data_IF_393840025182
#
_entry.id   IF_393840025182
#
_cell.length_a   1.000
_cell.length_b   1.000
_cell.length_c   1.000
_cell.angle_alpha   90.00
_cell.angle_beta   90.00
_cell.angle_gamma   90.00
#
_symmetry.space_group_name_H-M   'P 1'
#
loop_
_entity.id
_entity.type
_entity.pdbx_description
1 polymer ?
#
# COMPACT_ATOMS: atom_id res chain seq x y z
N UNK A 1 31.81 1.84 46.55
CA UNK A 1 31.08 0.75 46.90
C UNK A 1 29.70 1.80 46.48
N UNK A 2 29.37 2.11 44.84
CA UNK A 2 28.96 0.85 44.04
C UNK A 2 29.05 1.90 43.13
N UNK A 3 29.41 2.04 42.33
CA UNK A 3 29.77 1.27 40.63
C UNK A 3 28.38 0.67 40.33
N UNK A 4 28.18 1.16 38.85
CA UNK A 4 26.35 0.82 38.41
C UNK A 4 26.19 1.85 36.87
N UNK A 5 27.34 1.31 36.38
CA UNK A 5 27.46 2.20 34.67
C UNK A 5 26.16 1.55 33.89
N UNK A 6 25.91 2.53 33.07
CA UNK A 6 24.99 2.43 31.86
C UNK A 6 24.94 1.25 31.03
N UNK A 7 23.87 0.38 30.68
CA UNK A 7 23.38 -0.20 29.27
C UNK A 7 22.02 -0.49 29.52
N UNK A 8 21.19 0.19 28.37
CA UNK A 8 20.12 0.23 28.87
C UNK A 8 19.69 -1.39 27.36
N UNK A 9 19.34 -2.14 27.87
CA UNK A 9 19.32 -3.49 26.97
C UNK A 9 17.55 -3.48 26.97
N UNK A 10 17.45 -2.88 25.89
CA UNK A 10 16.24 -3.12 24.88
C UNK A 10 16.85 -4.32 24.15
N UNK A 11 17.50 -5.61 24.86
CA UNK A 11 17.69 -6.51 24.04
C UNK A 11 16.45 -7.87 24.31
N UNK A 12 16.04 -8.36 22.77
CA UNK A 12 15.43 -9.40 22.79
C UNK A 12 13.77 -9.13 22.77
N UNK A 13 13.26 -7.88 22.86
CA UNK A 13 11.67 -8.00 21.98
C UNK A 13 11.61 -8.30 20.41
N UNK A 14 11.52 -9.30 20.21
CA UNK A 14 11.59 -9.34 18.47
C UNK A 14 11.13 -8.07 17.93
N UNK A 15 11.82 -7.55 16.65
CA UNK A 15 11.17 -6.39 16.07
C UNK A 15 10.05 -7.20 15.73
N UNK A 16 8.35 -6.28 15.63
CA UNK A 16 7.48 -7.30 15.13
C UNK A 16 7.61 -6.88 13.73
N UNK A 17 7.39 -8.34 12.99
CA UNK A 17 8.04 -8.06 11.60
C UNK A 17 6.83 -8.85 11.05
N UNK A 18 6.59 -9.03 9.67
CA UNK A 18 5.67 -10.09 9.50
C UNK A 18 6.60 -10.93 7.71
N UNK A 19 6.10 -12.04 7.42
CA UNK A 19 6.72 -13.03 6.56
C UNK A 19 5.67 -13.04 5.66
N UNK A 20 5.84 -12.47 4.13
CA UNK A 20 5.05 -13.23 3.33
C UNK A 20 5.87 -13.31 2.31
N UNK A 21 5.61 -14.93 1.12
CA UNK A 21 6.30 -15.32 0.18
C UNK A 21 8.07 -15.62 0.64
N UNK A 22 8.15 -15.82 1.87
CA UNK A 22 9.79 -15.69 2.26
C UNK A 22 10.73 -14.53 2.25
N UNK A 23 9.94 -13.36 2.06
CA UNK A 23 10.23 -11.86 2.88
C UNK A 23 9.63 -11.58 3.83
N UNK A 24 10.47 -10.47 4.34
CA UNK A 24 10.60 -10.16 6.18
C UNK A 24 10.06 -9.08 5.68
N UNK A 25 9.11 -8.07 5.96
CA UNK A 25 8.52 -6.72 6.51
C UNK A 25 8.79 -6.23 7.98
N UNK A 26 9.29 -4.74 7.72
CA UNK A 26 9.24 -4.05 9.09
C UNK A 26 7.55 -4.15 9.60
N UNK A 27 7.41 -3.59 10.92
CA UNK A 27 5.58 -3.13 11.46
C UNK A 27 5.58 -2.03 10.36
N UNK A 28 4.45 -1.76 9.96
CA UNK A 28 3.47 -0.69 9.40
C UNK A 28 4.15 -0.50 7.85
N UNK A 29 5.21 -1.95 7.35
CA UNK A 29 5.76 -1.45 6.04
C UNK A 29 4.20 -2.12 5.16
N UNK A 30 4.17 -1.26 4.04
CA UNK A 30 3.07 -1.46 3.06
C UNK A 30 4.06 -1.77 1.81
N UNK A 31 3.20 -2.39 1.18
CA UNK A 31 3.89 -3.72 -0.02
C UNK A 31 2.96 -4.00 -0.55
N UNK A 32 3.06 -4.25 -2.31
CA UNK A 32 2.00 -4.27 -3.19
C UNK A 32 2.81 -5.75 -3.83
N UNK A 33 2.04 -7.14 -3.33
CA UNK A 33 2.70 -8.70 -4.09
C UNK A 33 2.45 -8.85 -5.23
N UNK A 34 1.43 -7.84 -5.80
CA UNK A 34 0.53 -7.49 -7.45
C UNK A 34 -0.14 -6.44 -7.58
N UNK A 35 -0.43 -5.88 -8.51
CA UNK A 35 -0.69 -4.88 -9.06
C UNK A 35 -2.25 -4.67 -8.53
N UNK A 36 -3.33 -5.22 -8.22
CA UNK A 36 -4.43 -4.87 -8.11
C UNK A 36 -4.55 -5.72 -5.75
N UNK A 37 -3.05 -5.69 -5.37
CA UNK A 37 -3.29 -6.02 -3.90
C UNK A 37 -2.50 -5.16 -3.11
N UNK A 38 -2.89 -4.90 -1.95
CA UNK A 38 -1.81 -4.08 -1.33
C UNK A 38 -1.67 -5.10 0.02
N UNK A 39 -0.62 -5.08 0.47
CA UNK A 39 -0.80 -5.23 1.95
C UNK A 39 -0.04 -4.51 2.85
N UNK A 40 -0.48 -4.63 4.23
CA UNK A 40 -0.14 -4.05 5.40
C UNK A 40 0.93 -4.46 6.35
N UNK A 41 2.01 -4.82 7.08
CA UNK A 41 2.28 -5.11 8.45
C UNK A 41 1.97 -4.51 9.32
N UNK A 42 0.46 -5.19 10.17
CA UNK A 42 0.00 -4.63 11.06
C UNK A 42 0.37 -5.37 12.72
N UNK A 43 1.31 -5.24 13.42
CA UNK A 43 1.87 -5.77 14.50
C UNK A 43 1.94 -7.18 14.35
N UNK A 44 2.79 -7.40 13.58
CA UNK A 44 3.28 -9.03 12.88
C UNK A 44 2.56 -9.62 12.19
N UNK A 45 0.96 -9.09 11.92
CA UNK A 45 -0.14 -9.67 11.24
C UNK A 45 -0.08 -9.09 9.95
N UNK A 46 0.13 -10.08 8.50
CA UNK A 46 -0.29 -9.45 7.50
C UNK A 46 -1.59 -9.32 6.82
N UNK A 47 -1.85 -8.38 6.89
CA UNK A 47 -3.27 -7.93 6.20
C UNK A 47 -3.08 -7.22 5.01
N UNK A 48 -4.15 -7.86 4.04
CA UNK A 48 -4.29 -7.58 2.85
C UNK A 48 -5.35 -6.90 2.19
N UNK A 49 -6.03 -5.99 1.14
CA UNK A 49 -6.88 -5.99 0.64
C UNK A 49 -6.47 -5.70 -1.20
N UNK A 50 -7.63 -6.40 -1.64
CA UNK A 50 -8.07 -6.15 -2.80
C UNK A 50 -8.59 -4.94 -3.65
N UNK A 51 -7.85 -4.22 -4.75
CA UNK A 51 -8.24 -3.03 -5.03
C UNK A 51 -9.30 -2.89 -6.15
N UNK A 52 -10.06 -2.54 -6.39
CA UNK A 52 -11.05 -2.05 -6.66
C UNK A 52 -11.79 -1.07 -8.26
N UNK A 53 -11.29 -1.36 -9.37
CA UNK A 53 -11.25 -0.38 -9.97
C UNK A 53 -12.44 0.54 -10.34
N UNK A 54 -12.56 1.53 -10.56
CA UNK A 54 -14.05 2.44 -11.36
C UNK A 54 -14.15 2.16 -12.83
N UNK A 55 -15.23 1.91 -13.06
CA UNK A 55 -16.14 1.12 -14.23
C UNK A 55 -15.68 2.60 -15.48
N UNK A 56 -14.04 2.07 -15.75
CA UNK A 56 -14.06 2.92 -17.35
C UNK A 56 -14.90 3.20 -18.67
N UNK A 57 -16.39 2.38 -18.42
CA UNK A 57 -17.14 2.48 -19.60
C UNK A 57 -17.61 3.48 -20.69
N UNK A 58 -16.53 4.41 -20.24
CA UNK A 58 -16.76 6.10 -21.27
C UNK A 58 -15.64 6.18 -21.96
N UNK A 59 -14.40 5.52 -21.51
CA UNK A 59 -13.33 5.79 -21.88
C UNK A 59 -12.85 4.92 -22.74
N UNK A 60 -13.14 5.09 -24.25
CA UNK A 60 -12.65 4.31 -25.36
C UNK A 60 -11.15 4.37 -25.78
N UNK A 61 -10.14 3.72 -25.33
CA UNK A 61 -8.67 4.10 -25.01
C UNK A 61 -8.25 3.70 -23.74
N UNK A 62 -8.90 3.49 -22.97
CA UNK A 62 -8.19 2.77 -21.17
C UNK A 62 -7.46 1.88 -21.32
N UNK A 63 -6.27 1.65 -20.77
CA UNK A 63 -5.16 0.96 -20.49
C UNK A 63 -4.60 1.01 -19.50
N UNK A 64 -4.33 -0.31 -19.05
CA UNK A 64 -3.70 -0.26 -17.55
C UNK A 64 -1.70 -0.60 -17.56
N UNK A 65 -1.64 1.05 -17.60
CA UNK A 65 -0.07 1.05 -17.12
C UNK A 65 0.58 -0.06 -16.50
N UNK A 66 2.02 -0.31 -16.62
CA UNK A 66 2.95 -1.40 -16.23
C UNK A 66 3.02 -1.42 -14.85
N UNK A 67 2.61 -2.42 -13.86
CA UNK A 67 2.71 -2.37 -12.50
C UNK A 67 1.53 -1.60 -11.72
N UNK A 68 0.64 -1.17 -12.16
CA UNK A 68 -0.85 -0.44 -11.54
C UNK A 68 -1.91 -1.43 -12.24
N UNK A 69 -2.78 -1.32 -11.33
CA UNK A 69 -3.70 -2.17 -11.12
C UNK A 69 -5.03 -1.44 -12.10
N UNK A 70 -5.41 -0.39 -12.30
CA UNK A 70 -6.31 -0.05 -12.69
C UNK A 70 -6.08 0.92 -14.09
N UNK A 71 -7.21 0.98 -14.97
CA UNK A 71 -7.26 1.20 -16.19
C UNK A 71 -7.50 2.50 -15.95
N UNK A 72 -6.27 3.24 -16.64
CA UNK A 72 -6.20 4.97 -16.97
C UNK A 72 -6.67 5.36 -17.90
N UNK A 73 -7.36 6.36 -17.95
CA UNK A 73 -7.92 6.86 -19.46
C UNK A 73 -6.83 8.28 -19.88
N UNK A 74 -6.43 8.00 -21.31
CA UNK A 74 -5.60 8.81 -22.04
C UNK A 74 -5.86 10.55 -21.59
N UNK A 75 -5.10 11.43 -21.14
CA UNK A 75 -5.26 12.85 -20.72
C UNK A 75 -5.89 13.08 -22.23
N UNK A 76 -7.20 13.81 -22.12
CA UNK A 76 -7.81 14.73 -23.37
C UNK A 76 -9.21 13.60 -23.37
N UNK A 77 -9.16 12.95 -23.11
CA UNK A 77 -10.94 12.32 -22.92
C UNK A 77 -11.70 13.03 -21.37
N UNK A 78 -11.35 13.92 -21.07
CA UNK A 78 -11.96 14.25 -20.12
C UNK A 78 -13.70 13.99 -20.01
N UNK A 79 -14.31 13.34 -19.27
CA UNK A 79 -15.61 13.39 -19.10
C UNK A 79 -16.18 14.52 -18.72
N UNK A 80 -17.34 15.49 -18.74
CA UNK A 80 -17.62 16.32 -18.12
C UNK A 80 -18.41 16.20 -17.23
N UNK A 81 -18.04 15.96 -16.43
CA UNK A 81 -19.03 15.12 -14.63
C UNK A 81 -17.86 15.27 -13.76
N UNK A 82 -17.16 16.17 -13.19
CA UNK A 82 -18.19 17.03 -11.77
C UNK A 82 -17.14 18.30 -11.45
N UNK A 83 -17.78 19.57 -12.05
CA UNK A 83 -17.52 20.64 -11.25
C UNK A 83 -18.41 21.42 -12.13
N UNK A 84 -19.86 20.65 -11.20
CA UNK A 84 -20.96 21.85 -11.28
C UNK A 84 -21.03 22.34 -9.80
N UNK A 85 -20.54 23.12 -9.25
CA UNK A 85 -20.40 24.23 -7.81
C UNK A 85 -20.05 25.19 -8.36
N UNK A 86 -21.39 25.81 -9.32
CA UNK A 86 -21.94 26.67 -8.78
C UNK A 86 -22.13 28.42 -8.71
N UNK A 87 -23.23 28.92 -9.84
CA UNK A 87 -23.43 30.22 -9.93
C UNK A 87 -23.35 31.30 -8.59
#
# INVERSE_FOLDING_TARGET
QEEGQEEGQEEDIPAVTCIQDGLRYHDRAVWKPEPCRVCICDNGNVLCDDVICEDTKNCPGASVPKDECCPVCPEGQVSPTDDQTTG
#
